data_IF_192242883668
#
_entry.id   IF_192242883668
#
_cell.length_a   1.000
_cell.length_b   1.000
_cell.length_c   1.000
_cell.angle_alpha   90.00
_cell.angle_beta   90.00
_cell.angle_gamma   90.00
#
_symmetry.space_group_name_H-M   'P 1'
#
loop_
_entity.id
_entity.type
_entity.pdbx_description
1 polymer ?
#
# COMPACT_ATOMS: atom_id res chain seq x y z
N UNK A 1 -15.84 6.19 -1.50
CA UNK A 1 -14.49 6.04 -1.46
C UNK A 1 -13.90 7.25 -0.13
N UNK A 2 -12.72 6.62 0.68
CA UNK A 2 -12.76 7.19 1.74
C UNK A 2 -11.24 7.84 1.48
N UNK A 3 -10.71 9.43 1.44
CA UNK A 3 -9.62 9.82 0.74
C UNK A 3 -8.38 9.83 2.60
N UNK A 4 -7.38 9.30 2.22
CA UNK A 4 -6.42 9.42 3.56
C UNK A 4 -5.25 9.50 2.94
N UNK A 5 -4.19 9.47 4.05
CA UNK A 5 -2.72 9.63 3.89
C UNK A 5 -1.99 8.61 4.28
N UNK A 6 -0.90 8.23 3.88
CA UNK A 6 -0.21 7.24 4.64
C UNK A 6 1.13 7.78 5.15
N UNK A 7 1.31 7.44 5.96
CA UNK A 7 2.30 7.69 7.29
C UNK A 7 4.15 7.55 6.43
N UNK A 8 3.89 6.83 5.80
CA UNK A 8 5.23 7.07 4.60
C UNK A 8 5.15 8.31 3.77
N UNK A 9 4.25 9.21 3.55
CA UNK A 9 4.54 10.21 2.77
C UNK A 9 5.35 11.24 3.79
N UNK A 10 5.53 11.26 5.08
CA UNK A 10 6.08 12.03 6.35
C UNK A 10 7.30 11.18 6.49
N UNK A 11 7.59 10.00 6.12
CA UNK A 11 9.28 9.66 6.22
C UNK A 11 10.14 10.18 5.74
N UNK A 12 11.31 10.33 6.36
CA UNK A 12 12.01 9.87 7.71
C UNK A 12 11.96 11.71 8.23
N UNK A 13 11.02 12.27 7.89
CA UNK A 13 10.58 13.61 8.59
C UNK A 13 10.19 13.14 10.08
N UNK A 14 9.19 12.43 9.80
CA UNK A 14 8.15 11.93 11.21
C UNK A 14 8.18 10.52 11.43
N UNK A 15 8.59 9.95 12.60
CA UNK A 15 8.40 9.01 13.28
C UNK A 15 6.54 8.88 12.82
N UNK A 16 6.37 7.46 12.59
CA UNK A 16 4.54 7.41 12.31
C UNK A 16 3.67 7.34 13.18
N UNK A 17 4.02 7.47 15.07
CA UNK A 17 3.18 7.55 15.35
C UNK A 17 3.16 9.15 15.53
N UNK A 18 4.07 10.01 15.31
CA UNK A 18 3.81 11.73 14.94
C UNK A 18 2.70 12.21 13.80
N UNK A 19 3.62 11.18 12.51
CA UNK A 19 2.88 11.55 11.59
C UNK A 19 0.96 11.53 11.47
N UNK A 20 0.90 10.18 12.17
CA UNK A 20 -0.63 9.91 12.39
C UNK A 20 -1.50 11.55 13.06
N UNK A 21 -0.89 11.90 14.24
CA UNK A 21 -1.48 13.30 14.75
C UNK A 21 -1.41 14.20 13.48
N UNK A 22 -0.61 14.18 12.91
CA UNK A 22 -0.46 15.56 11.65
C UNK A 22 -1.59 15.00 10.88
N UNK A 23 -1.70 13.74 10.52
CA UNK A 23 -2.54 12.95 9.62
C UNK A 23 -3.86 13.34 9.97
N UNK A 24 -4.55 13.25 11.20
CA UNK A 24 -5.56 13.55 12.13
C UNK A 24 -5.73 15.25 11.71
N UNK A 25 -4.76 16.24 12.50
CA UNK A 25 -5.29 17.61 12.25
C UNK A 25 -5.54 17.96 10.64
N UNK A 26 -5.12 16.95 9.44
CA UNK A 26 -5.12 17.52 7.90
C UNK A 26 -6.60 17.51 7.19
N UNK A 27 -7.08 16.66 8.65
CA UNK A 27 -8.77 15.99 8.14
C UNK A 27 -8.98 14.99 7.28
N UNK A 28 -7.85 13.57 7.35
CA UNK A 28 -7.99 13.00 6.43
C UNK A 28 -8.66 11.74 7.27
N UNK A 29 -9.61 11.15 5.86
CA UNK A 29 -10.96 10.20 6.86
C UNK A 29 -10.54 8.52 6.90
N UNK A 30 -8.91 8.60 6.81
CA UNK A 30 -8.39 7.34 7.25
C UNK A 30 -7.31 7.43 7.22
N UNK A 31 -6.25 6.35 7.09
CA UNK A 31 -4.48 6.81 7.25
C UNK A 31 -4.02 5.24 7.04
N UNK A 32 -2.84 5.27 5.98
CA UNK A 32 -2.08 3.79 6.35
C UNK A 32 -1.03 4.18 7.06
N UNK A 33 -0.45 3.09 8.17
CA UNK A 33 0.40 3.05 9.05
C UNK A 33 1.38 2.58 7.98
N UNK A 34 2.74 3.37 7.85
CA UNK A 34 4.27 2.63 7.44
C UNK A 34 4.73 2.45 8.30
N UNK A 35 4.99 0.98 8.83
CA UNK A 35 5.82 0.63 9.38
C UNK A 35 7.80 -0.06 9.28
N UNK A 36 8.35 1.20 9.58
CA UNK A 36 9.65 1.15 8.77
C UNK A 36 10.90 0.39 9.60
N UNK A 37 10.47 0.32 10.26
CA UNK A 37 11.86 -0.32 11.96
C UNK A 37 11.43 -2.11 12.16
N UNK A 38 12.08 -2.43 12.31
CA UNK A 38 11.92 -3.58 13.27
C UNK A 38 11.38 -3.43 14.61
N UNK A 39 11.16 -2.54 15.37
CA UNK A 39 11.25 -2.13 16.40
C UNK A 39 9.62 -1.85 15.91
N UNK A 40 9.05 -1.06 15.27
CA UNK A 40 8.04 -0.46 15.02
C UNK A 40 6.86 -1.96 14.27
N UNK A 41 7.57 -3.06 13.99
CA UNK A 41 6.93 -4.25 13.88
C UNK A 41 6.76 -4.88 15.04
N UNK A 42 6.65 -5.11 16.42
CA UNK A 42 6.49 -5.41 17.58
C UNK A 42 5.23 -4.75 18.14
N UNK A 43 4.48 -5.98 18.43
CA UNK A 43 2.99 -5.07 19.22
C UNK A 43 2.73 -4.34 20.23
N UNK A 44 4.01 -4.36 20.87
CA UNK A 44 4.51 -3.65 21.98
C UNK A 44 4.77 -2.21 21.55
N UNK A 45 4.81 -1.60 20.33
CA UNK A 45 4.72 -0.72 19.92
C UNK A 45 3.85 0.00 19.74
N UNK A 46 2.81 -0.93 18.94
CA UNK A 46 1.27 -0.89 18.74
C UNK A 46 0.57 -0.25 20.14
N UNK A 47 0.52 -1.03 20.77
CA UNK A 47 -0.09 -1.14 22.30
C UNK A 47 0.95 0.45 22.68
N UNK A 48 1.73 0.57 23.06
CA UNK A 48 2.47 1.81 23.80
C UNK A 48 1.63 3.28 23.16
N UNK A 49 1.51 2.91 21.80
CA UNK A 49 1.06 4.35 21.31
C UNK A 49 -0.44 4.35 20.83
N UNK A 50 -1.19 3.32 21.40
CA UNK A 50 -2.69 2.78 20.77
C UNK A 50 -3.53 4.62 20.92
N UNK A 51 -3.29 5.35 22.09
CA UNK A 51 -3.83 6.69 22.44
C UNK A 51 -3.77 7.50 20.98
N UNK A 52 -2.03 7.37 20.34
CA UNK A 52 -1.85 8.37 19.12
C UNK A 52 -2.29 7.25 17.76
N UNK A 53 -2.82 6.82 17.66
CA UNK A 53 -3.39 5.74 16.45
C UNK A 53 -5.15 5.46 16.78
N UNK A 54 -5.72 6.58 18.04
CA UNK A 54 -7.27 6.82 17.96
C UNK A 54 -8.09 7.47 17.23
N UNK A 55 -9.15 7.33 17.17
CA UNK A 55 -10.08 8.58 16.69
C UNK A 55 -9.96 8.63 14.95
N UNK A 56 -8.82 8.22 14.02
CA UNK A 56 -9.05 7.92 12.73
C UNK A 56 -8.90 6.38 12.45
N UNK A 57 -9.57 5.87 11.32
CA UNK A 57 -9.52 4.50 10.90
C UNK A 57 -7.88 3.95 10.14
N UNK A 58 -7.45 3.44 11.02
CA UNK A 58 -6.35 2.50 9.95
C UNK A 58 -6.78 1.42 9.38
N UNK A 59 -6.76 2.35 8.22
CA UNK A 59 -7.18 1.45 6.23
C UNK A 59 -6.43 -0.30 6.19
N UNK A 60 -4.72 0.51 6.60
CA UNK A 60 -4.01 -0.42 5.89
C UNK A 60 -2.62 -0.52 6.77
N UNK A 61 -1.67 -1.21 7.07
CA UNK A 61 -0.33 -1.05 7.07
C UNK A 61 0.82 -1.41 6.21
N UNK A 62 1.91 -0.86 6.11
CA UNK A 62 2.89 -0.78 5.20
C UNK A 62 4.26 -1.51 6.07
N UNK A 63 4.86 -2.17 5.29
CA UNK A 63 6.20 -2.32 5.41
C UNK A 63 7.50 -2.14 4.81
N UNK A 64 8.54 -1.70 5.38
CA UNK A 64 9.61 -1.53 4.45
C UNK A 64 10.12 -2.87 3.78
N UNK A 65 9.89 -2.89 2.32
CA UNK A 65 9.92 -3.85 1.45
C UNK A 65 10.89 -4.80 1.22
N UNK A 66 12.80 -4.35 2.39
CA UNK A 66 14.04 -4.47 2.44
C UNK A 66 14.02 -4.98 3.36
N UNK A 67 13.22 -5.62 4.32
CA UNK A 67 13.47 -5.87 6.04
C UNK A 67 13.08 -7.42 6.02
N UNK A 68 11.96 -7.78 5.90
CA UNK A 68 11.38 -9.35 5.68
C UNK A 68 11.23 -9.95 5.15
N UNK A 69 10.16 -9.12 4.31
CA UNK A 69 9.11 -9.59 2.91
C UNK A 69 10.27 -10.61 1.67
N UNK A 70 11.56 -10.24 1.25
CA UNK A 70 12.48 -10.98 0.98
C UNK A 70 12.48 -12.41 1.14
N UNK A 71 12.35 -12.49 2.82
CA UNK A 71 13.13 -13.46 3.35
C UNK A 71 11.67 -14.55 3.09
N UNK A 72 10.19 -14.72 3.35
CA UNK A 72 9.51 -14.86 2.74
C UNK A 72 9.55 -15.83 1.94
N UNK A 73 9.91 -15.80 0.77
CA UNK A 73 10.43 -16.52 -0.68
C UNK A 73 11.88 -17.01 -0.58
N UNK A 74 12.48 -17.12 0.73
CA UNK A 74 13.46 -17.86 0.49
C UNK A 74 13.28 -19.36 0.79
N UNK A 75 14.35 -19.98 -0.51
CA UNK A 75 14.11 -21.55 -0.58
C UNK A 75 14.72 -22.13 0.68
N UNK A 76 15.55 -21.88 1.33
CA UNK A 76 16.30 -21.63 2.42
C UNK A 76 15.25 -21.61 3.69
N UNK A 77 14.80 -23.24 5.16
CA UNK A 77 13.94 -22.61 5.74
C UNK A 77 14.21 -21.90 6.72
N UNK A 78 15.29 -21.74 7.26
CA UNK A 78 15.98 -21.46 8.18
C UNK A 78 15.70 -20.16 8.16
N UNK A 79 16.13 -19.32 6.84
CA UNK A 79 16.29 -17.83 6.46
C UNK A 79 14.38 -17.42 6.41
N UNK A 80 13.22 -18.68 5.67
CA UNK A 80 11.81 -18.26 5.89
C UNK A 80 11.37 -18.37 7.02
N UNK A 81 12.21 -18.98 7.95
CA UNK A 81 11.23 -18.65 9.51
C UNK A 81 11.77 -17.48 10.00
N UNK A 82 13.37 -17.02 9.49
CA UNK A 82 13.15 -15.58 10.75
C UNK A 82 11.93 -14.49 9.69
N UNK A 83 11.65 -15.02 8.31
CA UNK A 83 10.51 -13.93 7.46
C UNK A 83 9.55 -13.94 8.11
N UNK A 84 8.99 -15.76 8.58
CA UNK A 84 7.43 -15.68 9.41
C UNK A 84 7.35 -15.46 10.68
N UNK A 85 8.67 -15.34 11.39
CA UNK A 85 8.68 -14.44 12.81
C UNK A 85 8.50 -13.27 12.82
N UNK A 86 8.78 -12.32 11.75
CA UNK A 86 8.72 -10.88 11.72
C UNK A 86 7.34 -10.63 10.82
N UNK A 87 6.53 -11.23 10.40
CA UNK A 87 5.43 -11.43 9.26
C UNK A 87 4.56 -11.83 10.99
N UNK A 88 5.04 -12.33 12.00
CA UNK A 88 3.94 -12.54 13.46
C UNK A 88 3.74 -11.15 13.27
N UNK A 89 5.25 -10.39 14.44
CA UNK A 89 5.02 -9.48 14.87
C UNK A 89 4.37 -8.58 14.13
N UNK A 90 4.50 -8.26 12.68
CA UNK A 90 4.12 -7.47 12.42
C UNK A 90 2.48 -7.11 11.80
N UNK A 91 1.98 -8.69 11.85
CA UNK A 91 0.48 -8.73 11.93
C UNK A 91 -0.33 -8.41 13.02
N UNK A 92 0.51 -8.91 14.20
CA UNK A 92 -0.04 -8.55 15.66
C UNK A 92 0.33 -7.48 15.90
N UNK A 93 1.35 -6.22 15.29
CA UNK A 93 0.64 -5.04 15.56
C UNK A 93 -0.15 -4.28 14.37
N UNK A 94 0.01 -4.57 13.50
CA UNK A 94 -1.31 -4.45 12.58
C UNK A 94 -3.11 -4.79 13.16
N UNK A 95 -3.10 -5.98 13.99
CA UNK A 95 -4.25 -5.89 14.89
C UNK A 95 -4.77 -5.13 15.95
N UNK A 96 -3.58 -5.10 16.87
CA UNK A 96 -3.27 -3.84 17.63
C UNK A 96 -3.81 -2.30 16.76
N UNK A 97 -3.65 -2.11 16.03
CA UNK A 97 -3.62 -0.93 15.10
C UNK A 97 -5.09 -0.87 14.41
N UNK A 98 -5.84 -2.27 14.91
CA UNK A 98 -7.29 -2.52 13.91
C UNK A 98 -7.13 -2.24 12.58
N UNK A 99 -5.52 -2.74 11.76
CA UNK A 99 -5.85 -2.50 10.43
C UNK A 99 -6.04 -3.93 9.62
N UNK A 100 -6.89 -3.88 8.65
CA UNK A 100 -7.31 -5.40 8.10
C UNK A 100 -6.96 -5.65 6.90
N UNK A 101 -5.73 -4.56 6.27
CA UNK A 101 -5.09 -4.82 5.09
C UNK A 101 -3.13 -4.67 5.51
N UNK A 102 -2.74 -5.49 4.50
CA UNK A 102 -1.52 -4.81 4.50
C UNK A 102 -0.81 -4.66 3.10
N UNK A 103 -0.24 -3.72 2.72
CA UNK A 103 0.13 -3.65 1.45
C UNK A 103 1.59 -3.51 1.38
N UNK A 104 1.29 -4.86 0.39
CA UNK A 104 2.67 -6.01 0.53
C UNK A 104 3.28 -6.19 -0.93
N UNK A 105 4.64 -5.81 -1.20
CA UNK A 105 5.76 -5.43 -2.27
C UNK A 105 5.84 -7.16 -3.04
N UNK A 106 5.70 -7.96 -2.48
CA UNK A 106 5.95 -9.42 -2.81
C UNK A 106 7.28 -9.66 -2.87
N UNK A 107 7.82 -10.56 -4.17
CA UNK A 107 9.17 -11.00 -4.31
C UNK A 107 9.75 -10.19 -5.02
N UNK A 108 10.64 -9.44 -4.56
CA UNK A 108 11.62 -9.52 -5.21
C UNK A 108 12.35 -9.54 -6.52
N UNK A 109 12.26 -8.76 -7.57
CA UNK A 109 12.73 -9.44 -8.82
C UNK A 109 12.71 -8.82 -10.03
N UNK A 110 14.07 -7.75 -10.46
CA UNK A 110 14.06 -7.12 -11.42
C UNK A 110 13.99 -7.99 -13.09
N UNK A 111 13.75 -9.15 -12.99
CA UNK A 111 13.37 -9.70 -14.21
C UNK A 111 12.31 -11.09 -14.16
N UNK A 112 11.44 -10.77 -14.61
CA UNK A 112 10.24 -11.61 -14.88
C UNK A 112 10.41 -12.91 -15.88
N UNK A 113 11.80 -12.87 -16.66
CA UNK A 113 11.91 -14.23 -17.50
C UNK A 113 12.49 -15.21 -16.47
N UNK A 114 12.59 -15.09 -15.87
CA UNK A 114 13.41 -16.52 -14.82
C UNK A 114 12.37 -16.65 -13.43
N UNK A 115 10.73 -16.11 -13.56
CA UNK A 115 9.88 -16.28 -12.66
C UNK A 115 9.10 -17.43 -12.78
N UNK A 116 9.55 -18.48 -11.31
CA UNK A 116 8.58 -19.77 -11.83
C UNK A 116 7.54 -19.15 -10.73
N UNK A 117 6.21 -18.86 -11.02
CA UNK A 117 5.23 -18.54 -11.00
C UNK A 117 4.29 -18.75 -9.84
N UNK A 118 4.39 -20.55 -10.60
CA UNK A 118 3.76 -21.31 -9.09
C UNK A 118 4.59 -21.64 -7.65
N UNK A 119 5.51 -21.42 -7.69
CA UNK A 119 6.61 -21.40 -6.42
C UNK A 119 6.31 -19.87 -5.74
N UNK A 120 6.38 -18.65 -6.31
CA UNK A 120 5.95 -17.90 -5.81
C UNK A 120 4.11 -17.45 -5.47
N UNK A 121 3.67 -18.25 -6.70
CA UNK A 121 1.80 -18.21 -5.87
C UNK A 121 1.91 -18.77 -4.90
N UNK A 122 2.72 -20.34 -4.48
CA UNK A 122 2.42 -20.60 -3.24
C UNK A 122 2.65 -19.98 -1.88
N UNK A 123 3.99 -19.45 -2.12
CA UNK A 123 4.32 -18.87 -1.20
C UNK A 123 3.57 -17.41 -0.36
N UNK A 124 2.84 -17.17 -1.39
CA UNK A 124 1.46 -16.10 -1.74
C UNK A 124 0.44 -16.28 -0.80
N UNK A 125 0.24 -17.47 -1.08
CA UNK A 125 -1.05 -18.84 -0.41
C UNK A 125 -0.76 -18.89 0.74
N UNK A 126 0.54 -19.28 1.19
CA UNK A 126 0.85 -19.34 2.68
C UNK A 126 1.04 -18.28 3.22
N UNK A 127 1.37 -17.11 3.08
CA UNK A 127 1.79 -15.67 3.54
C UNK A 127 0.04 -15.14 3.71
N UNK A 128 -0.77 -15.32 3.10
CA UNK A 128 -2.41 -15.03 3.05
C UNK A 128 -2.72 -15.90 3.91
N UNK A 129 -2.49 -17.27 3.86
CA UNK A 129 -3.51 -18.20 4.91
C UNK A 129 -3.02 -17.59 6.41
N UNK A 130 -1.68 -17.48 6.51
CA UNK A 130 -0.84 -16.71 7.64
C UNK A 130 -1.44 -15.50 7.91
N UNK A 131 -1.69 -14.81 7.31
CA UNK A 131 -2.14 -13.67 7.86
C UNK A 131 -3.56 -13.05 7.79
N UNK A 132 -4.33 -14.56 7.29
CA UNK A 132 -5.99 -14.41 7.87
C UNK A 132 -6.31 -14.69 9.27
N UNK A 133 -5.25 -15.27 10.00
CA UNK A 133 -5.21 -15.75 11.14
C UNK A 133 -5.68 -14.44 12.10
N UNK A 134 -5.03 -13.38 11.49
CA UNK A 134 -4.88 -12.28 12.28
C UNK A 134 -6.66 -11.34 12.24
N UNK A 135 -6.85 -11.47 10.62
CA UNK A 135 -7.93 -10.94 10.10
C UNK A 135 -7.47 -9.90 8.81
N UNK A 136 -6.05 -10.37 8.71
CA UNK A 136 -5.44 -9.28 7.66
C UNK A 136 -5.64 -10.19 6.70
N UNK A 137 -6.29 -8.96 5.37
CA UNK A 137 -6.06 -9.39 3.89
C UNK A 137 -4.28 -8.76 3.70
N UNK A 138 -3.89 -9.78 2.56
CA UNK A 138 -2.80 -9.48 1.91
C UNK A 138 -3.11 -8.92 0.50
N UNK A 139 -2.33 -7.51 0.41
CA UNK A 139 -3.06 -6.59 -0.94
C UNK A 139 -1.37 -6.38 -1.20
N UNK A 140 -1.35 -7.37 -2.39
CA UNK A 140 -0.30 -7.15 -3.23
C UNK A 140 -0.03 -6.06 -4.26
N UNK A 141 0.85 -5.23 -4.11
CA UNK A 141 1.29 -3.55 -4.98
C UNK A 141 1.85 -3.86 -6.10
N UNK A 142 1.25 -3.48 -6.77
CA UNK A 142 2.06 -3.03 -8.30
C UNK A 142 3.72 -2.48 -8.49
N UNK A 143 4.32 -3.05 -7.67
CA UNK A 143 5.90 -2.72 -7.36
C UNK A 143 7.05 -2.93 -8.89
N UNK A 144 7.18 -1.92 -9.13
CA UNK A 144 8.28 -1.59 -10.51
C UNK A 144 9.29 -2.53 -10.49
N UNK A 145 10.02 -2.91 -9.04
CA UNK A 145 11.20 -4.01 -8.63
C UNK A 145 10.58 -5.17 -8.14
N UNK A 146 9.70 -5.39 -8.35
CA UNK A 146 9.22 -6.77 -7.37
C UNK A 146 8.50 -7.59 -8.88
N UNK A 147 7.83 -8.91 -8.46
CA UNK A 147 7.41 -9.60 -9.18
C UNK A 147 6.21 -8.97 -10.02
N UNK A 148 5.79 -8.32 -9.66
CA UNK A 148 4.43 -7.88 -10.11
C UNK A 148 4.45 -6.16 -10.58
N UNK A 149 5.44 -6.49 -11.79
CA UNK A 149 5.72 -5.28 -12.20
C UNK A 149 5.41 -4.26 -13.47
N UNK A 150 4.09 -5.47 -13.94
CA UNK A 150 3.67 -4.89 -15.28
C UNK A 150 2.19 -6.01 -15.36
N UNK A 151 1.23 -5.09 -16.22
CA UNK A 151 -0.53 -5.82 -16.25
C UNK A 151 0.09 -7.02 -16.93
N UNK A 152 -1.25 -7.74 -16.46
CA UNK A 152 -1.25 -9.03 -16.57
C UNK A 152 -0.92 -9.95 -15.87
N UNK A 153 0.11 -9.99 -14.44
CA UNK A 153 0.31 -10.55 -13.51
C UNK A 153 -0.10 -10.89 -12.40
N UNK A 154 -0.98 -9.68 -12.12
CA UNK A 154 -2.03 -10.08 -11.21
C UNK A 154 -2.97 -11.19 -11.33
N UNK A 155 -3.57 -11.04 -12.36
CA UNK A 155 -4.52 -12.31 -13.24
C UNK A 155 -4.38 -13.57 -12.61
N UNK A 156 -2.54 -13.73 -13.27
CA UNK A 156 -1.93 -15.19 -13.03
C UNK A 156 -1.81 -15.32 -11.56
N UNK A 157 -1.16 -14.26 -10.84
CA UNK A 157 -1.14 -14.81 -9.48
C UNK A 157 -2.72 -15.17 -8.62
N UNK A 158 -4.15 -14.55 -9.12
CA UNK A 158 -5.02 -14.41 -8.56
C UNK A 158 -5.55 -15.70 -8.58
N UNK A 159 -5.24 -15.79 -10.19
CA UNK A 159 -5.66 -17.31 -10.26
C UNK A 159 -5.35 -18.87 -9.45
N UNK A 160 -4.37 -18.24 -9.33
CA UNK A 160 -3.71 -19.06 -8.29
C UNK A 160 -3.68 -19.40 -6.71
N UNK A 161 -4.12 -18.12 -6.13
CA UNK A 161 -3.99 -17.42 -4.74
C UNK A 161 -5.46 -16.84 -4.93
N UNK A 162 -6.79 -17.60 -4.61
CA UNK A 162 -7.91 -16.65 -5.12
C UNK A 162 -7.73 -15.36 -3.58
N UNK A 163 -7.41 -15.82 -2.84
CA UNK A 163 -7.61 -14.71 -1.59
C UNK A 163 -7.11 -13.49 -1.51
N UNK A 164 -6.15 -13.22 -2.60
CA UNK A 164 -4.83 -12.56 -2.34
C UNK A 164 -5.71 -11.10 -3.16
N UNK A 165 -5.93 -9.64 -2.39
CA UNK A 165 -6.54 -8.78 -2.94
C UNK A 165 -4.83 -8.48 -3.66
N UNK A 166 -5.49 -6.41 -4.22
CA UNK A 166 -4.72 -5.37 -4.75
C UNK A 166 -4.45 -4.45 -4.50
N UNK A 167 -3.16 -3.95 -4.16
CA UNK A 167 -2.63 -2.44 -4.01
C UNK A 167 -2.26 -2.03 -5.25
N UNK A 168 -3.36 -0.73 -5.48
CA UNK A 168 -2.68 0.09 -6.96
C UNK A 168 -1.86 0.90 -6.43
N UNK A 169 -0.81 1.43 -6.76
CA UNK A 169 -0.14 2.39 -5.95
C UNK A 169 0.54 3.18 -7.85
N UNK A 170 -0.53 4.81 -7.80
CA UNK A 170 0.14 4.94 -9.71
C UNK A 170 1.66 5.22 -10.05
N UNK A 171 1.82 5.82 -8.66
CA UNK A 171 3.89 5.89 -8.83
C UNK A 171 4.41 4.83 -9.35
N UNK A 172 4.38 3.78 -9.01
CA UNK A 172 4.80 2.13 -9.60
C UNK A 172 4.01 2.08 -10.66
N UNK A 173 3.06 2.25 -11.01
CA UNK A 173 2.19 2.32 -12.42
C UNK A 173 3.41 2.84 -13.40
N UNK A 174 3.74 3.98 -13.10
CA UNK A 174 4.24 5.27 -13.78
C UNK A 174 5.54 4.93 -14.41
N UNK A 175 6.46 4.34 -12.94
CA UNK A 175 7.38 4.10 -13.17
C UNK A 175 8.05 2.63 -13.50
N UNK A 176 7.02 1.51 -13.88
CA UNK A 176 6.87 0.51 -14.43
C UNK A 176 6.72 0.68 -16.51
N UNK A 177 6.65 2.21 -16.71
CA UNK A 177 6.29 2.42 -17.87
C UNK A 177 5.39 1.66 -18.31
N UNK A 178 3.99 1.36 -17.70
CA UNK A 178 2.59 0.93 -18.44
C UNK A 178 1.40 2.01 -18.11
N UNK A 179 0.24 1.80 -18.62
CA UNK A 179 -1.05 2.65 -18.70
C UNK A 179 -1.35 2.69 -17.46
N UNK A 180 -1.85 3.22 -16.66
CA UNK A 180 -2.52 3.14 -15.46
C UNK A 180 -3.62 2.19 -15.57
N UNK A 181 -4.40 2.34 -16.58
CA UNK A 181 -6.18 1.99 -17.04
C UNK A 181 -5.79 0.18 -17.10
N UNK A 182 -4.12 -0.17 -17.59
CA UNK A 182 -4.12 -1.90 -17.87
C UNK A 182 -4.06 -2.19 -16.34
N UNK A 183 -3.17 -1.72 -15.42
CA UNK A 183 -3.57 -1.88 -14.07
C UNK A 183 -4.38 -2.52 -13.40
N UNK A 184 -5.45 -0.97 -13.60
CA UNK A 184 -6.80 -1.13 -12.74
C UNK A 184 -7.64 -2.34 -13.40
N UNK A 185 -7.64 -2.66 -15.03
CA UNK A 185 -8.02 -3.53 -15.43
C UNK A 185 -7.70 -5.14 -15.03
N UNK A 186 -6.34 -5.56 -15.11
CA UNK A 186 -5.91 -6.28 -14.33
C UNK A 186 -6.20 -6.55 -12.91
N UNK A 187 -6.39 -5.70 -12.40
CA UNK A 187 -6.84 -5.89 -10.89
C UNK A 187 -8.11 -6.09 -10.40
N UNK A 188 -8.85 -5.73 -11.13
CA UNK A 188 -10.17 -5.54 -11.34
C UNK A 188 -11.02 -6.94 -10.66
N UNK A 189 -11.96 -6.16 -9.82
CA UNK A 189 -12.48 -6.84 -8.81
C UNK A 189 -11.95 -7.44 -7.41
N UNK A 190 -10.39 -6.84 -7.57
CA UNK A 190 -9.33 -7.29 -6.19
C UNK A 190 -8.98 -6.23 -5.75
N UNK A 191 -8.83 -5.33 -6.19
CA UNK A 191 -8.48 -3.67 -5.49
C UNK A 191 -9.34 -3.43 -4.60
N UNK A 192 -8.40 -3.41 -3.31
CA UNK A 192 -8.60 -3.16 -1.93
C UNK A 192 -8.20 -1.71 -1.51
N UNK A 193 -7.27 -1.27 -2.14
CA UNK A 193 -6.74 -0.15 -1.52
C UNK A 193 -6.03 0.58 -2.89
N UNK A 194 -5.45 1.86 -2.62
CA UNK A 194 -5.06 2.55 -3.96
C UNK A 194 -3.77 3.41 -3.00
N UNK A 195 -2.79 3.61 -3.45
CA UNK A 195 -1.44 4.28 -3.27
C UNK A 195 -1.49 5.97 -4.54
N UNK A 196 -2.30 7.15 -4.36
CA UNK A 196 -2.56 8.20 -4.93
C UNK A 196 -1.00 9.16 -4.67
N UNK A 197 -0.45 9.13 -6.11
CA UNK A 197 0.67 10.42 -6.44
C UNK A 197 0.42 11.31 -7.97
N UNK A 198 0.91 12.72 -7.89
CA UNK A 198 0.62 12.90 -9.43
C UNK A 198 2.14 12.71 -9.83
N UNK A 199 2.37 13.11 -11.17
CA UNK A 199 3.53 13.54 -11.78
C UNK A 199 3.33 14.90 -12.86
N UNK A 200 4.17 15.59 -12.51
CA UNK A 200 4.62 17.21 -13.16
C UNK A 200 4.83 16.57 -14.49
N UNK A 201 4.95 17.59 -15.23
CA UNK A 201 4.74 18.04 -17.00
C UNK A 201 6.36 17.40 -17.24
N UNK A 202 7.16 17.20 -16.48
CA UNK A 202 8.58 17.05 -16.56
C UNK A 202 8.66 15.33 -16.22
N UNK A 203 7.92 14.90 -15.52
CA UNK A 203 7.80 13.12 -15.10
C UNK A 203 8.23 12.99 -13.31
N UNK A 204 8.42 14.47 -12.79
CA UNK A 204 8.53 14.09 -11.38
C UNK A 204 7.57 13.93 -10.86
N UNK A 205 7.36 12.85 -9.56
CA UNK A 205 6.36 12.61 -8.38
C UNK A 205 5.91 14.24 -7.84
N UNK A 206 4.53 14.37 -7.63
CA UNK A 206 3.97 15.36 -6.69
C UNK A 206 2.80 14.86 -6.47
N UNK A 207 2.53 15.90 -5.30
CA UNK A 207 1.09 15.51 -4.54
C UNK A 207 0.18 15.63 -5.84
N UNK A 208 -1.31 14.52 -5.55
CA UNK A 208 -2.46 14.85 -6.81
C UNK A 208 -3.14 16.56 -6.61
N UNK A 209 -2.84 16.81 -7.68
CA UNK A 209 -3.83 17.74 -7.92
C UNK A 209 -2.66 18.99 -8.55
N UNK A 210 -1.06 18.62 -8.37
CA UNK A 210 -0.14 19.02 -8.54
C UNK A 210 0.46 19.17 -9.88
N UNK A 211 0.07 17.87 -10.55
CA UNK A 211 0.55 17.43 -11.51
C UNK A 211 -0.65 17.03 -12.99
N UNK A 212 -0.27 16.61 -13.86
CA UNK A 212 -0.88 16.03 -15.06
C UNK A 212 -2.49 15.04 -14.82
N UNK A 213 -2.35 14.43 -13.79
CA UNK A 213 -3.17 13.42 -13.88
C UNK A 213 -4.64 13.52 -13.71
N UNK A 214 -5.85 13.18 -14.11
CA UNK A 214 -7.17 13.46 -14.21
C UNK A 214 -7.54 12.59 -13.31
N UNK A 215 -7.79 13.06 -11.91
CA UNK A 215 -8.22 12.17 -10.85
C UNK A 215 -9.80 11.95 -10.72
N UNK A 216 -10.47 12.68 -11.60
CA UNK A 216 -11.91 12.54 -11.49
C UNK A 216 -12.17 11.32 -12.87
N UNK A 217 -11.29 11.29 -13.64
CA UNK A 217 -11.30 10.02 -15.08
C UNK A 217 -10.69 8.97 -14.19
N UNK A 218 -9.48 8.80 -12.96
CA UNK A 218 -9.06 7.54 -12.34
C UNK A 218 -10.14 7.09 -11.56
N UNK A 219 -11.03 7.99 -10.43
CA UNK A 219 -11.77 7.47 -10.10
C UNK A 219 -12.97 7.09 -10.43
N UNK A 220 -13.38 7.41 -11.46
CA UNK A 220 -14.49 6.41 -12.31
C UNK A 220 -14.10 5.40 -12.52
N UNK A 221 -12.98 5.63 -13.01
CA UNK A 221 -12.37 3.88 -13.58
C UNK A 221 -12.14 3.02 -12.31
N UNK A 222 -11.80 3.48 -11.39
CA UNK A 222 -11.73 2.49 -10.25
C UNK A 222 -12.67 1.76 -9.83
N UNK A 223 -14.43 2.93 -9.79
CA UNK A 223 -15.23 2.79 -9.31
C UNK A 223 -16.05 1.58 -10.26
N UNK A 224 -16.04 1.61 -12.03
CA UNK A 224 -15.90 1.04 -12.57
C UNK A 224 -15.29 -0.53 -12.79
N UNK A 225 -14.45 -0.52 -12.14
CA UNK A 225 -13.70 -1.78 -11.55
C UNK A 225 -13.83 -2.31 -10.34
N UNK A 226 -15.01 -1.68 -9.73
CA UNK A 226 -15.57 -2.04 -8.51
C UNK A 226 -14.87 -1.87 -7.08
N UNK A 227 -14.44 -1.24 -7.33
CA UNK A 227 -13.55 -0.06 -6.02
C UNK A 227 -14.14 0.91 -5.54
N UNK A 228 -14.60 0.57 -3.82
CA UNK A 228 -15.52 1.58 -3.16
C UNK A 228 -14.17 1.54 -1.68
N UNK A 229 -12.93 1.15 -1.74
CA UNK A 229 -12.19 0.81 -0.72
C UNK A 229 -11.66 3.15 -0.52
N UNK A 230 -10.31 2.18 0.77
CA UNK A 230 -9.88 3.77 1.09
C UNK A 230 -9.15 3.98 -0.26
N UNK A 231 -8.48 5.03 0.05
CA UNK A 231 -7.60 5.61 -1.31
C UNK A 231 -6.73 6.86 -0.63
N UNK A 232 -5.24 6.42 -0.31
CA UNK A 232 -4.53 7.22 0.59
C UNK A 232 -3.43 7.82 -0.01
N UNK A 233 -3.18 9.36 -0.02
CA UNK A 233 -1.99 9.82 -0.44
C UNK A 233 -0.64 9.43 -0.23
N UNK A 234 0.58 8.76 -1.21
CA UNK A 234 1.26 8.38 -0.51
C UNK A 234 2.66 8.59 -1.81
N UNK A 235 3.49 9.62 -0.82
CA UNK A 235 4.33 10.51 -1.99
C UNK A 235 5.54 10.54 -0.78
N UNK A 236 6.63 11.25 -1.59
CA UNK A 236 7.95 10.88 -0.71
C UNK A 236 8.84 12.20 0.07
N UNK A 237 9.01 11.98 0.99
CA UNK A 237 9.40 13.68 1.78
C UNK A 237 10.07 14.46 1.15
N UNK A 238 10.08 14.28 -0.21
CA UNK A 238 10.89 15.23 -0.90
C UNK A 238 10.21 15.91 -2.13
N UNK A 239 9.09 15.52 -2.05
CA UNK A 239 7.71 15.23 -2.99
C UNK A 239 6.88 16.98 -2.67
N UNK A 240 7.41 16.97 -1.61
CA UNK A 240 6.37 18.42 -1.31
C UNK A 240 7.66 19.20 -0.23
N UNK A 241 6.77 20.91 0.61
CA UNK A 241 7.94 21.22 1.30
C UNK A 241 7.05 21.88 2.82
N UNK A 242 5.78 21.95 2.66
CA UNK A 242 4.93 22.03 3.73
C UNK A 242 3.70 20.86 3.94
N UNK A 243 3.21 20.60 5.25
CA UNK A 243 2.05 19.88 5.24
C UNK A 243 0.72 20.04 4.81
N UNK A 244 0.82 21.74 4.81
CA UNK A 244 -0.21 22.49 4.38
C UNK A 244 -0.73 22.36 2.31
N UNK A 245 0.17 21.34 2.15
CA UNK A 245 0.36 21.59 0.34
C UNK A 245 -0.40 19.87 0.88
N UNK A 246 -0.29 18.94 1.39
CA UNK A 246 -1.21 17.42 1.70
C UNK A 246 -2.46 17.88 2.01
N UNK A 247 -2.26 18.64 2.21
CA UNK A 247 -3.57 19.06 2.76
C UNK A 247 -4.59 19.84 1.72
N UNK A 248 -4.34 20.61 1.24
CA UNK A 248 -4.55 21.14 -0.28
C UNK A 248 -5.22 19.79 -0.73
N UNK A 249 -4.19 18.81 -1.38
CA UNK A 249 -4.24 17.55 -1.74
C UNK A 249 -5.57 16.68 -1.79
N UNK A 250 -5.59 16.98 -0.59
CA UNK A 250 -6.37 16.26 0.52
C UNK A 250 -7.94 16.66 0.34
N UNK A 251 -8.43 17.99 0.24
CA UNK A 251 -9.63 18.63 0.06
C UNK A 251 -9.44 18.31 -1.37
N UNK A 252 -8.65 18.72 -2.74
CA UNK A 252 -9.10 18.12 -3.82
C UNK A 252 -9.41 16.80 -4.18
N UNK A 253 -9.00 15.96 -3.68
CA UNK A 253 -9.63 14.17 -3.69
C UNK A 253 -10.85 14.31 -2.82
N UNK A 254 -10.54 14.64 -2.11
CA UNK A 254 -12.17 14.82 -1.43
C UNK A 254 -13.28 15.30 -2.11
N UNK A 255 -12.98 16.30 -2.45
CA UNK A 255 -14.16 16.79 -3.43
C UNK A 255 -14.61 16.37 -4.83
N UNK A 256 -14.14 16.05 -5.29
CA UNK A 256 -13.76 14.88 -6.47
C UNK A 256 -14.51 13.20 -6.18
N UNK A 257 -13.80 12.84 -5.01
CA UNK A 257 -14.80 11.34 -4.35
C UNK A 257 -16.28 11.70 -3.69
N UNK A 258 -16.44 12.90 -3.32
CA UNK A 258 -18.06 13.42 -3.02
C UNK A 258 -18.87 13.42 -3.94
N UNK A 259 -18.09 14.25 -5.34
CA UNK A 259 -19.17 13.87 -6.59
C UNK A 259 -19.49 13.40 -7.46
N UNK A 260 -18.44 12.22 -6.71
CA UNK A 260 -18.86 11.20 -7.62
C UNK A 260 -19.88 9.59 -6.97
N UNK A 261 -20.25 9.88 -5.70
CA UNK A 261 -20.85 9.27 -4.87
C UNK A 261 -22.41 10.28 -4.82
#
# INVERSE_FOLDING_TARGET
MKIGVSTASFFPREECENAIGIIKELGADCAEVFLGSFYEYRPEFAKANKERFSGIEISSVHSSSINFEPQLFSSSRRVRGDGYYWLDQFLRSAQALGAKKYSFHGYISRSANNVNFDNIATYLRDICEFAARYGVDVCLENVSWCTYNRPGLFREFKSRCPQLAAVLDIKQARRSGYPLNMYIEDMSGAISHVHLSDVDEKGKMCLPGKGVYNFEEIFKRLQGAGFDGPAVIEVYGGDYTDYSEIKQSLEYLKEIAYKLN
#
